data_IF_338825933472
#
_entry.id   IF_338825933472
#
_cell.length_a   1.000
_cell.length_b   1.000
_cell.length_c   1.000
_cell.angle_alpha   90.00
_cell.angle_beta   90.00
_cell.angle_gamma   90.00
#
_symmetry.space_group_name_H-M   'P 1'
#
loop_
_entity.id
_entity.type
_entity.pdbx_description
1 polymer ?
#
# COMPACT_ATOMS: atom_id res chain seq x y z
N UNK A 1 4.47 9.54 3.75
CA UNK A 1 3.00 9.57 3.76
C UNK A 1 2.81 10.19 5.29
N UNK A 2 1.75 11.48 5.15
CA UNK A 2 1.49 11.92 6.71
C UNK A 2 0.27 10.60 7.44
N UNK A 3 0.67 11.14 8.65
CA UNK A 3 -0.51 10.24 9.46
C UNK A 3 -2.28 11.17 9.05
N UNK A 4 -3.05 10.03 8.95
CA UNK A 4 -4.90 10.37 8.52
C UNK A 4 -4.37 10.66 7.10
N UNK A 5 -3.49 10.26 6.29
CA UNK A 5 -3.86 10.69 4.91
C UNK A 5 -4.70 9.45 4.15
N UNK A 6 -5.21 9.59 3.54
CA UNK A 6 -6.17 7.99 2.51
C UNK A 6 -5.63 7.99 1.44
N UNK A 7 -6.03 6.38 1.18
CA UNK A 7 -5.98 5.90 -0.13
C UNK A 7 -7.20 5.15 -0.70
N UNK A 8 -7.47 6.19 -1.55
CA UNK A 8 -9.21 5.53 -2.17
C UNK A 8 -8.83 4.47 -2.60
N UNK A 9 -9.78 3.79 -3.24
CA UNK A 9 -10.04 2.41 -3.54
C UNK A 9 -9.59 2.52 -4.84
N UNK A 10 -8.65 1.35 -5.37
CA UNK A 10 -8.88 1.03 -6.74
C UNK A 10 -7.69 -0.02 -7.25
N UNK A 11 -7.45 -0.30 -8.62
CA UNK A 11 -6.66 -1.70 -8.94
C UNK A 11 -6.23 -0.97 -10.46
N UNK A 12 -5.02 -1.62 -10.26
CA UNK A 12 -4.07 -1.97 -11.46
C UNK A 12 -3.12 -2.76 -11.75
N UNK A 13 -2.82 -3.01 -13.09
CA UNK A 13 -2.37 -4.14 -13.43
C UNK A 13 -1.20 -4.28 -13.30
N UNK A 14 -0.67 -3.54 -12.44
CA UNK A 14 0.82 -4.08 -11.32
C UNK A 14 0.76 -4.74 -10.13
N UNK A 15 1.53 -5.84 -10.37
CA UNK A 15 1.75 -6.13 -8.33
C UNK A 15 2.54 -5.49 -8.02
N UNK A 16 1.92 -5.28 -6.79
CA UNK A 16 2.50 -4.21 -5.79
C UNK A 16 3.10 -4.48 -4.55
N UNK A 17 4.02 -4.69 -4.03
CA UNK A 17 4.69 -4.52 -2.82
C UNK A 17 4.93 -3.63 -2.15
N UNK A 18 4.31 -3.92 -0.99
CA UNK A 18 4.15 -2.80 -0.04
C UNK A 18 4.85 -2.66 1.42
N UNK A 19 6.28 -2.38 1.53
CA UNK A 19 6.59 -2.69 2.77
C UNK A 19 6.83 -1.63 4.22
N UNK A 20 6.68 -1.36 4.85
CA UNK A 20 6.69 -0.34 5.99
C UNK A 20 8.02 -0.30 6.60
N UNK A 21 8.85 0.73 6.37
CA UNK A 21 10.10 1.11 6.97
C UNK A 21 9.52 1.54 8.49
N UNK A 22 8.78 2.57 8.67
CA UNK A 22 8.32 3.37 9.91
C UNK A 22 6.50 4.16 9.93
N UNK A 23 6.23 3.79 11.21
CA UNK A 23 4.94 4.09 11.58
C UNK A 23 4.26 2.84 10.99
N UNK A 24 2.68 3.28 11.01
CA UNK A 24 1.60 2.19 11.03
C UNK A 24 0.39 2.87 9.71
N UNK A 25 -0.05 1.67 8.94
CA UNK A 25 -1.17 1.88 8.19
C UNK A 25 -2.22 0.66 7.95
N UNK A 26 -3.44 0.90 7.96
CA UNK A 26 -4.21 0.19 7.78
C UNK A 26 -4.65 -0.02 6.01
N UNK A 27 -4.76 -0.82 5.63
CA UNK A 27 -5.07 -1.50 3.89
C UNK A 27 -5.90 -2.52 4.14
N UNK A 28 -7.08 -2.09 3.21
CA UNK A 28 -7.55 -3.34 2.50
C UNK A 28 -7.49 -3.85 1.74
N UNK A 29 -7.66 -5.30 1.44
CA UNK A 29 -7.36 -5.52 0.09
C UNK A 29 -7.88 -7.00 -0.01
N UNK A 30 -8.06 -7.19 -1.40
CA UNK A 30 -9.49 -7.68 -1.54
C UNK A 30 -10.42 -7.78 -0.43
N UNK A 31 -11.33 -7.09 -0.11
CA UNK A 31 -12.34 -6.87 0.94
C UNK A 31 -12.08 -6.95 2.76
N UNK A 32 -10.45 -7.76 3.04
CA UNK A 32 -10.02 -7.80 3.98
C UNK A 32 -8.88 -6.91 4.74
N UNK A 33 -9.29 -6.42 5.70
CA UNK A 33 -8.46 -5.48 6.66
C UNK A 33 -7.08 -5.80 7.09
N UNK A 34 -6.25 -5.16 6.82
CA UNK A 34 -4.68 -5.88 7.71
C UNK A 34 -4.18 -4.16 8.13
N UNK A 35 -3.95 -3.83 9.42
CA UNK A 35 -2.98 -3.60 9.94
C UNK A 35 -1.90 -3.75 9.76
N UNK A 36 -0.87 -3.16 9.43
CA UNK A 36 0.66 -3.13 9.02
C UNK A 36 1.20 -1.77 9.62
N UNK A 37 2.82 -2.74 10.54
CA UNK A 37 3.44 -1.56 11.20
C UNK A 37 5.26 -1.84 10.67
N UNK A 38 5.68 -1.52 10.88
CA UNK A 38 7.53 -1.39 10.41
C UNK A 38 7.99 -3.24 10.21
N UNK A 39 8.74 -3.29 9.55
CA UNK A 39 9.05 -4.77 9.03
C UNK A 39 7.70 -6.16 8.37
N UNK A 40 6.47 -5.36 8.74
CA UNK A 40 5.70 -6.32 7.71
C UNK A 40 5.89 -5.79 6.08
N UNK A 41 5.31 -6.79 5.24
CA UNK A 41 5.49 -7.39 3.68
C UNK A 41 4.29 -7.04 3.37
N UNK A 42 3.56 -7.05 2.42
CA UNK A 42 2.06 -7.17 1.47
C UNK A 42 2.59 -7.23 0.21
N UNK A 43 2.21 -8.27 -0.15
CA UNK A 43 2.08 -8.05 -1.79
C UNK A 43 0.63 -8.53 -2.06
N UNK A 44 0.23 -7.52 -3.13
CA UNK A 44 -1.13 -6.92 -3.71
C UNK A 44 -0.82 -7.49 -4.95
N UNK A 45 -1.74 -8.67 -5.48
CA UNK A 45 -1.30 -8.85 -6.85
C UNK A 45 -2.12 -7.98 -8.02
N UNK A 46 -1.77 -8.33 -9.00
CA UNK A 46 -2.39 -7.67 -10.17
C UNK A 46 -4.16 -7.45 -10.66
N UNK A 47 -4.36 -6.39 -10.42
CA UNK A 47 -5.96 -6.31 -10.67
C UNK A 47 -6.86 -6.41 -9.15
N UNK A 48 -6.03 -6.68 -8.18
CA UNK A 48 -6.65 -6.60 -6.96
C UNK A 48 -7.13 -5.21 -5.75
N UNK A 49 -8.28 -5.29 -5.61
CA UNK A 49 -8.77 -3.88 -4.98
C UNK A 49 -8.37 -4.12 -3.86
N UNK A 50 -7.62 -2.33 -3.81
CA UNK A 50 -6.86 -2.07 -2.38
C UNK A 50 -7.44 -1.07 -2.15
N UNK A 51 -7.08 -0.57 -0.88
CA UNK A 51 -7.31 0.98 -0.39
C UNK A 51 -6.50 1.07 1.13
N UNK A 52 -6.75 2.16 1.60
CA UNK A 52 -5.94 2.43 2.89
C UNK A 52 -5.96 3.67 3.55
N UNK A 53 -5.30 3.62 4.75
CA UNK A 53 -4.91 5.32 5.54
C UNK A 53 -4.04 4.77 6.25
N UNK A 54 -3.00 5.90 6.04
CA UNK A 54 -2.16 5.95 7.32
C UNK A 54 -2.64 6.09 8.56
N UNK A 55 -1.95 5.73 9.62
CA UNK A 55 -2.55 5.63 11.02
C UNK A 55 -1.60 6.96 11.66
N UNK A 56 -0.27 6.32 11.75
CA UNK A 56 0.63 7.46 11.95
C UNK A 56 1.34 8.30 10.52
N UNK A 57 2.44 9.07 10.96
CA UNK A 57 3.48 9.49 9.76
C UNK A 57 4.18 8.47 9.54
N UNK A 58 4.26 7.68 8.16
CA UNK A 58 4.44 6.70 7.61
C UNK A 58 5.94 6.73 6.26
N UNK A 59 6.72 6.26 6.96
CA UNK A 59 7.69 5.29 5.21
C UNK A 59 7.54 4.38 5.17
N UNK A 60 7.56 3.94 3.31
CA UNK A 60 6.83 2.78 3.43
C UNK A 60 7.87 2.88 2.05
N UNK A 61 8.26 1.88 1.00
CA UNK A 61 8.80 1.19 0.22
C UNK A 61 7.57 0.28 -0.48
N UNK A 62 7.46 0.88 -1.75
CA UNK A 62 6.18 0.37 -2.69
C UNK A 62 7.08 0.10 -4.32
N UNK A 63 6.97 -1.18 -4.60
CA UNK A 63 7.63 -1.75 -5.37
C UNK A 63 6.42 -2.13 -6.21
N UNK A 64 6.80 -2.08 -7.70
CA UNK A 64 5.86 -2.41 -8.40
C UNK A 64 6.35 -2.86 -9.73
N UNK A 65 5.54 -3.84 -10.45
CA UNK A 65 5.68 -4.81 -11.45
C UNK A 65 4.40 -4.94 -12.39
N UNK A 66 4.55 -4.44 -13.93
CA UNK A 66 5.62 -4.00 -14.38
C UNK A 66 5.43 -2.66 -14.08
N UNK A 67 6.87 -2.07 -14.31
CA UNK A 67 7.05 -0.43 -14.02
C UNK A 67 5.77 0.40 -14.05
N UNK A 68 5.45 1.44 -13.00
CA UNK A 68 4.44 2.25 -13.42
C UNK A 68 5.28 3.72 -14.31
N UNK A 69 5.21 3.46 -15.10
CA UNK A 69 5.98 5.09 -16.68
C UNK A 69 5.32 5.65 -15.87
N UNK A 70 3.75 6.31 -15.22
CA UNK A 70 3.14 7.46 -15.01
C UNK A 70 3.76 7.35 -13.53
N UNK A 71 4.51 6.91 -13.37
CA UNK A 71 5.32 7.69 -11.67
C UNK A 71 7.03 8.23 -12.24
N UNK A 72 7.22 8.12 -13.59
CA UNK A 72 8.37 8.61 -13.97
C UNK A 72 8.62 10.17 -14.01
#
# INVERSE_FOLDING_TARGET
VKGGSPLPEHSHPHEQIVNIIKGEIELVVDNTQYRMGPGTVMVIPSGVKHSGRSITDCKIIDIFHPVREDYR
#
